data_IF_650937259932
#
_entry.id   IF_650937259932
#
_cell.length_a   1.000
_cell.length_b   1.000
_cell.length_c   1.000
_cell.angle_alpha   90.00
_cell.angle_beta   90.00
_cell.angle_gamma   90.00
#
_symmetry.space_group_name_H-M   'P 1'
#
loop_
_entity.id
_entity.type
_entity.pdbx_description
1 polymer ?
#
# COMPACT_ATOMS: atom_id res chain seq x y z
N UNK A 1 -65.32 -40.39 -22.75
CA UNK A 1 -63.95 -41.03 -21.51
C UNK A 1 -62.97 -40.89 -22.98
N UNK A 2 -61.95 -40.42 -22.55
CA UNK A 2 -60.54 -40.20 -23.46
C UNK A 2 -59.54 -39.10 -22.51
N UNK A 3 -58.69 -40.51 -22.01
CA UNK A 3 -57.77 -40.26 -21.21
C UNK A 3 -56.66 -39.16 -21.90
N UNK A 4 -55.84 -38.76 -21.39
CA UNK A 4 -54.77 -37.52 -20.76
C UNK A 4 -53.49 -38.77 -21.29
N UNK A 5 -52.41 -38.14 -22.33
CA UNK A 5 -51.35 -38.17 -21.67
C UNK A 5 -50.64 -36.80 -22.52
N UNK A 6 -50.21 -35.87 -21.35
CA UNK A 6 -49.70 -34.90 -21.49
C UNK A 6 -48.10 -35.06 -21.27
N UNK A 7 -47.22 -35.50 -22.14
CA UNK A 7 -45.79 -35.74 -22.17
C UNK A 7 -45.17 -34.69 -21.66
N UNK A 8 -44.93 -35.15 -20.65
CA UNK A 8 -43.84 -34.01 -19.43
C UNK A 8 -42.47 -34.16 -20.27
N UNK A 9 -42.32 -32.74 -21.14
CA UNK A 9 -41.05 -32.59 -21.45
C UNK A 9 -39.43 -32.75 -19.96
N UNK A 10 -38.61 -33.28 -19.63
CA UNK A 10 -37.96 -33.02 -18.81
C UNK A 10 -37.05 -31.94 -19.24
N UNK A 11 -37.70 -30.94 -18.32
CA UNK A 11 -36.71 -29.58 -18.46
C UNK A 11 -35.31 -30.35 -17.30
N UNK A 12 -34.36 -30.72 -18.46
CA UNK A 12 -33.11 -30.62 -17.71
C UNK A 12 -32.24 -29.45 -16.79
N UNK A 13 -32.55 -29.20 -15.80
CA UNK A 13 -32.05 -28.11 -14.97
C UNK A 13 -30.81 -28.21 -14.74
N UNK A 14 -30.22 -27.69 -15.91
CA UNK A 14 -28.75 -27.87 -15.80
C UNK A 14 -28.22 -26.46 -14.93
N UNK A 15 -27.97 -27.17 -13.83
CA UNK A 15 -27.10 -26.70 -13.07
C UNK A 15 -26.13 -26.17 -13.11
N UNK A 16 -25.51 -24.90 -13.39
CA UNK A 16 -24.48 -24.62 -13.97
C UNK A 16 -24.15 -24.41 -12.59
N UNK A 17 -23.52 -25.45 -11.67
CA UNK A 17 -22.14 -25.21 -11.26
C UNK A 17 -21.22 -24.36 -11.64
N UNK A 18 -20.56 -23.01 -11.01
CA UNK A 18 -20.17 -22.63 -11.18
C UNK A 18 -18.90 -22.72 -11.33
N UNK A 19 -18.66 -23.59 -12.37
CA UNK A 19 -17.06 -23.94 -12.33
C UNK A 19 -16.45 -22.75 -12.36
N UNK A 20 -15.25 -22.94 -11.51
CA UNK A 20 -14.42 -21.98 -11.66
C UNK A 20 -13.41 -21.75 -12.86
N UNK A 21 -14.27 -21.12 -13.53
CA UNK A 21 -13.44 -21.14 -14.74
C UNK A 21 -12.16 -20.39 -14.82
N UNK A 22 -11.11 -21.53 -15.41
CA UNK A 22 -9.64 -21.17 -15.21
C UNK A 22 -9.35 -20.48 -16.53
N UNK A 23 -10.53 -19.17 -16.86
CA UNK A 23 -10.01 -18.59 -17.67
C UNK A 23 -9.44 -17.30 -17.11
N UNK A 24 -8.92 -16.22 -17.71
CA UNK A 24 -8.36 -15.31 -16.85
C UNK A 24 -9.31 -14.85 -16.60
N UNK A 25 -8.97 -14.18 -15.10
CA UNK A 25 -10.09 -13.82 -14.13
C UNK A 25 -10.72 -12.39 -14.87
N UNK A 26 -12.01 -12.59 -14.08
CA UNK A 26 -13.18 -11.42 -14.93
C UNK A 26 -12.25 -9.86 -14.42
N UNK A 27 -11.71 -9.48 -15.52
CA UNK A 27 -10.52 -8.55 -15.41
C UNK A 27 -11.61 -7.23 -15.06
N UNK A 28 -11.76 -7.00 -13.50
CA UNK A 28 -12.09 -5.68 -13.14
C UNK A 28 -11.27 -4.21 -13.83
N UNK A 29 -10.19 -4.88 -15.25
CA UNK A 29 -9.27 -4.28 -15.67
C UNK A 29 -9.69 -3.33 -16.91
N UNK A 30 -10.19 -2.65 -16.50
CA UNK A 30 -10.09 -1.44 -17.53
C UNK A 30 -9.25 -0.39 -17.37
N UNK A 31 -7.77 -1.39 -16.04
CA UNK A 31 -6.99 -0.60 -16.25
C UNK A 31 -5.88 -0.60 -17.22
N UNK A 32 -5.36 -0.03 -17.86
CA UNK A 32 -4.36 0.57 -18.80
C UNK A 32 -3.38 0.18 -17.46
N UNK A 33 -2.56 -0.73 -17.98
CA UNK A 33 -0.74 -0.94 -17.17
C UNK A 33 -0.29 0.41 -17.51
N UNK A 34 0.18 1.22 -16.70
CA UNK A 34 0.76 2.79 -16.52
C UNK A 34 2.29 2.06 -16.44
N UNK A 35 2.77 2.99 -17.58
CA UNK A 35 4.58 3.16 -17.12
C UNK A 35 4.95 3.70 -17.72
N UNK A 36 6.13 3.74 -17.14
CA UNK A 36 7.06 5.53 -17.20
C UNK A 36 6.72 6.19 -16.09
N UNK A 37 6.61 7.65 -16.17
CA UNK A 37 6.19 8.61 -15.56
C UNK A 37 4.83 8.36 -14.70
N UNK A 38 3.67 8.17 -15.71
CA UNK A 38 2.34 7.59 -15.40
C UNK A 38 2.53 6.74 -13.89
N UNK A 39 3.24 5.52 -14.37
CA UNK A 39 3.42 4.47 -13.31
C UNK A 39 3.46 5.12 -12.12
N UNK A 40 4.41 6.29 -11.91
CA UNK A 40 4.12 6.84 -10.36
C UNK A 40 3.08 7.13 -10.08
N UNK A 41 2.05 8.14 -10.64
CA UNK A 41 1.53 8.95 -10.56
C UNK A 41 0.19 8.11 -10.43
N UNK A 42 0.12 6.58 -10.75
CA UNK A 42 -0.85 5.80 -10.79
C UNK A 42 -0.56 4.09 -10.64
N UNK A 43 0.10 4.47 -8.99
CA UNK A 43 0.84 3.33 -8.63
C UNK A 43 0.07 1.92 -8.31
N UNK A 44 -1.24 2.14 -8.42
CA UNK A 44 -1.61 0.87 -7.97
C UNK A 44 -1.93 0.10 -9.17
N UNK A 45 -2.17 1.06 -10.52
CA UNK A 45 -1.93 0.63 -12.07
C UNK A 45 -0.84 0.01 -12.71
N UNK A 46 0.22 -0.23 -11.74
CA UNK A 46 1.48 -0.39 -12.62
C UNK A 46 2.00 -1.84 -11.25
N UNK A 47 2.48 -2.59 -12.35
CA UNK A 47 3.11 -4.16 -11.77
C UNK A 47 4.25 -3.86 -10.94
N UNK A 48 5.23 -2.76 -11.32
CA UNK A 48 6.61 -2.91 -11.27
C UNK A 48 6.56 -1.72 -9.82
N UNK A 49 5.34 -1.04 -9.46
CA UNK A 49 5.32 -0.54 -8.20
C UNK A 49 3.89 -0.96 -7.65
N UNK A 50 3.51 -1.63 -7.53
CA UNK A 50 3.19 -2.77 -6.85
C UNK A 50 3.85 -4.11 -5.83
N UNK A 51 5.03 -4.33 -7.02
CA UNK A 51 5.90 -5.33 -6.08
C UNK A 51 6.73 -4.35 -5.78
N UNK A 52 6.97 -2.73 -6.07
CA UNK A 52 8.02 -2.01 -5.01
C UNK A 52 7.11 -1.93 -3.77
N UNK A 53 5.61 -1.74 -3.54
CA UNK A 53 5.07 -1.46 -2.58
C UNK A 53 4.80 -2.77 -1.69
N UNK A 54 4.77 -3.94 -2.46
CA UNK A 54 5.13 -5.09 -1.40
C UNK A 54 6.81 -5.26 -0.85
N UNK A 55 7.71 -5.35 -1.35
CA UNK A 55 8.88 -4.95 -0.94
C UNK A 55 8.94 -4.23 0.33
N UNK A 56 8.60 -2.92 -0.11
CA UNK A 56 8.60 -1.76 0.97
C UNK A 56 8.20 -2.22 2.38
N UNK A 57 6.84 -2.85 2.38
CA UNK A 57 6.40 -3.53 3.34
C UNK A 57 6.81 -4.41 3.88
N UNK A 58 7.05 -5.86 3.30
CA UNK A 58 8.39 -6.68 3.80
C UNK A 58 9.20 -6.01 4.62
N UNK A 59 10.35 -5.21 3.68
CA UNK A 59 11.02 -4.85 4.28
C UNK A 59 11.13 -4.04 5.77
N UNK A 60 9.91 -2.90 5.96
CA UNK A 60 9.52 -2.35 6.98
C UNK A 60 9.26 -3.34 8.53
N UNK A 61 8.17 -4.08 8.14
CA UNK A 61 8.53 -5.51 8.87
C UNK A 61 9.50 -6.08 9.34
N UNK A 62 10.72 -6.06 8.36
CA UNK A 62 11.70 -7.24 8.95
C UNK A 62 12.91 -5.87 9.84
N UNK A 63 12.43 -4.79 9.57
CA UNK A 63 13.27 -3.44 10.10
C UNK A 63 12.55 -2.51 11.20
N UNK A 64 11.50 -3.15 11.45
CA UNK A 64 11.11 -2.87 13.07
C UNK A 64 11.71 -3.27 14.08
N UNK A 65 12.18 -4.84 14.41
CA UNK A 65 12.78 -5.56 15.56
C UNK A 65 13.91 -4.97 15.64
N UNK A 66 14.62 -4.26 14.56
CA UNK A 66 15.77 -3.71 13.91
C UNK A 66 15.67 -2.24 14.81
N UNK A 67 14.76 -1.36 14.45
CA UNK A 67 14.72 -0.13 15.11
C UNK A 67 14.57 -0.56 16.86
N UNK A 68 13.68 -1.24 17.12
CA UNK A 68 13.60 -1.55 18.71
C UNK A 68 15.16 -1.83 19.29
N UNK A 69 15.58 -2.60 18.49
CA UNK A 69 16.53 -3.18 19.34
C UNK A 69 18.15 -2.19 19.09
N UNK A 70 18.17 -1.17 18.62
CA UNK A 70 19.17 -0.94 17.90
C UNK A 70 19.36 1.10 18.62
N UNK A 71 18.23 1.66 18.55
CA UNK A 71 18.01 2.55 19.29
C UNK A 71 18.11 2.72 21.21
N UNK A 72 18.96 3.79 21.43
CA UNK A 72 19.75 4.76 21.06
C UNK A 72 21.26 3.95 20.33
N UNK A 73 21.33 3.91 19.03
CA UNK A 73 23.08 3.92 18.67
C UNK A 73 22.99 4.26 17.80
N UNK A 74 24.73 4.82 17.06
CA UNK A 74 24.81 5.38 15.64
C UNK A 74 24.87 3.68 14.80
N UNK A 75 24.79 2.54 15.15
CA UNK A 75 24.24 1.51 13.96
C UNK A 75 22.82 1.63 13.54
N UNK A 76 21.93 2.50 14.00
CA UNK A 76 20.68 2.50 13.98
C UNK A 76 20.30 3.52 12.82
N UNK A 77 21.46 4.16 12.19
CA UNK A 77 21.44 5.37 11.12
C UNK A 77 21.28 4.86 9.93
N UNK A 78 21.82 3.25 9.44
CA UNK A 78 21.17 2.67 8.43
C UNK A 78 20.04 2.85 7.92
N UNK A 79 19.43 1.89 9.35
CA UNK A 79 17.47 1.62 9.58
C UNK A 79 16.81 2.65 9.34
N UNK A 80 17.25 3.64 9.77
CA UNK A 80 16.54 5.07 9.61
C UNK A 80 16.21 5.41 8.29
N UNK A 81 17.54 5.55 7.35
CA UNK A 81 17.24 5.46 6.39
C UNK A 81 17.01 4.77 5.59
N UNK A 82 16.81 3.55 5.64
CA UNK A 82 16.03 2.64 5.31
C UNK A 82 14.25 2.76 5.01
N UNK A 83 13.93 2.95 6.46
CA UNK A 83 12.59 3.22 6.87
C UNK A 83 12.61 4.33 6.45
N UNK A 84 13.63 5.43 5.66
CA UNK A 84 13.21 6.87 5.60
C UNK A 84 12.64 6.72 3.84
N UNK A 85 12.93 5.61 3.11
CA UNK A 85 12.50 5.45 1.74
C UNK A 85 11.30 4.23 1.59
N UNK A 86 11.19 3.39 2.59
CA UNK A 86 10.32 2.55 2.61
C UNK A 86 9.08 2.54 2.79
N UNK A 87 9.12 3.62 4.23
CA UNK A 87 7.29 3.94 4.25
C UNK A 87 7.27 4.83 3.26
N UNK A 88 7.65 5.96 2.85
CA UNK A 88 6.97 6.66 1.80
C UNK A 88 6.49 5.92 0.60
N UNK A 89 7.31 4.69 0.28
CA UNK A 89 7.10 3.85 -1.03
C UNK A 89 5.83 3.06 -0.68
N UNK A 90 5.64 2.42 0.39
CA UNK A 90 4.84 1.77 0.83
C UNK A 90 3.41 2.98 0.76
N UNK A 91 3.45 3.92 1.51
CA UNK A 91 2.78 4.90 2.18
C UNK A 91 1.54 5.16 0.40
N UNK A 92 2.65 5.46 -0.55
CA UNK A 92 2.10 6.18 -1.76
C UNK A 92 1.83 5.26 -2.65
N UNK A 93 2.26 3.71 -2.49
CA UNK A 93 1.55 2.97 -3.36
C UNK A 93 -0.01 2.17 -2.41
N UNK A 94 -0.18 2.09 -1.23
CA UNK A 94 -1.12 2.02 -0.53
C UNK A 94 -2.22 3.07 -0.41
N UNK A 95 -1.62 4.38 -0.75
CA UNK A 95 -2.82 5.59 -1.01
C UNK A 95 -3.41 5.44 -1.89
N UNK A 96 -2.69 5.48 -2.88
CA UNK A 96 -3.42 5.35 -4.75
C UNK A 96 -4.46 4.18 -4.79
N UNK A 97 -4.57 2.79 -4.00
CA UNK A 97 -5.54 1.87 -3.61
C UNK A 97 -6.55 2.77 -3.36
N UNK A 98 -6.38 3.28 -1.93
CA UNK A 98 -7.35 3.92 -1.49
C UNK A 98 -8.26 5.02 -2.33
N UNK A 99 -7.64 5.91 -2.88
CA UNK A 99 -7.69 6.72 -4.14
C UNK A 99 -8.66 5.72 -5.15
N UNK A 100 -8.09 4.78 -5.69
CA UNK A 100 -9.32 4.29 -6.52
C UNK A 100 -10.32 3.58 -5.76
N UNK A 101 -10.73 3.09 -4.30
CA UNK A 101 -11.76 2.54 -3.66
C UNK A 101 -12.87 3.87 -3.38
N UNK A 102 -12.24 5.05 -3.08
CA UNK A 102 -13.09 5.83 -3.07
C UNK A 102 -13.42 7.85 -3.52
N UNK A 103 -12.68 7.77 -4.52
CA UNK A 103 -12.74 8.83 -5.82
C UNK A 103 -13.07 8.38 -6.71
N UNK A 104 -14.30 8.73 -7.67
CA UNK A 104 -14.82 8.66 -9.17
C UNK A 104 -13.80 8.83 -9.60
N UNK A 105 -13.75 8.10 -11.14
CA UNK A 105 -12.44 7.92 -11.96
C UNK A 105 -12.31 9.49 -12.87
N UNK A 106 -13.77 10.09 -12.97
CA UNK A 106 -13.04 11.72 -13.29
C UNK A 106 -12.87 12.45 -12.60
N UNK A 107 -12.69 12.43 -11.30
CA UNK A 107 -11.84 13.04 -10.32
C UNK A 107 -10.56 12.70 -9.34
N UNK A 108 -10.00 11.79 -9.98
CA UNK A 108 -8.96 10.81 -9.58
C UNK A 108 -7.65 11.69 -9.79
N UNK A 109 -7.59 11.97 -10.75
CA UNK A 109 -5.89 12.96 -11.61
C UNK A 109 -5.41 13.77 -10.70
N UNK A 110 -6.53 14.98 -9.84
CA UNK A 110 -5.83 16.18 -8.90
C UNK A 110 -6.07 15.69 -7.48
N UNK A 111 -6.38 14.23 -7.15
CA UNK A 111 -5.80 13.97 -6.17
C UNK A 111 -4.67 12.79 -5.70
N UNK A 112 -4.39 12.28 -6.80
CA UNK A 112 -3.63 11.09 -7.35
C UNK A 112 -1.93 11.99 -7.71
N UNK A 113 -2.19 13.12 -8.04
CA UNK A 113 -1.21 14.46 -7.99
C UNK A 113 -0.96 14.99 -6.90
N UNK A 114 -1.98 15.35 -5.91
CA UNK A 114 -1.66 15.54 -4.30
C UNK A 114 -1.18 14.69 -3.39
N UNK A 115 -1.45 13.38 -3.79
CA UNK A 115 -0.77 12.20 -3.00
C UNK A 115 0.54 11.92 -3.37
N UNK A 116 0.86 12.53 -4.40
CA UNK A 116 2.41 12.15 -5.08
C UNK A 116 3.17 13.29 -4.34
N UNK A 117 2.27 14.47 -4.43
CA UNK A 117 3.30 15.52 -3.96
C UNK A 117 3.41 15.92 -2.08
N UNK A 118 2.47 14.79 -1.38
CA UNK A 118 2.72 14.52 -0.18
C UNK A 118 3.17 13.36 -0.29
N UNK A 119 3.50 12.35 -0.82
CA UNK A 119 4.39 11.22 -0.98
C UNK A 119 6.07 12.26 -0.77
N UNK A 120 6.11 12.91 -2.08
CA UNK A 120 7.55 13.70 -1.98
C UNK A 120 7.68 14.42 -0.82
N UNK A 121 6.75 15.19 -0.46
CA UNK A 121 6.89 15.77 0.93
C UNK A 121 7.12 14.79 1.93
N UNK A 122 6.76 13.93 2.47
CA UNK A 122 6.69 13.45 3.87
C UNK A 122 8.35 12.57 3.16
N UNK A 123 8.86 12.11 2.40
CA UNK A 123 10.22 11.30 2.18
C UNK A 123 11.04 12.56 2.50
N UNK A 124 11.01 13.63 2.20
CA UNK A 124 11.51 14.61 2.19
C UNK A 124 12.08 15.57 3.82
N UNK A 125 10.84 15.26 4.22
CA UNK A 125 10.73 15.53 5.92
C UNK A 125 11.42 14.25 6.50
N UNK A 126 11.06 13.35 6.03
CA UNK A 126 11.43 12.12 6.66
C UNK A 126 13.42 11.92 6.39
N UNK A 127 14.09 12.28 5.36
CA UNK A 127 15.15 12.75 5.19
C UNK A 127 16.00 13.87 5.76
N UNK A 128 15.04 14.69 5.97
CA UNK A 128 15.66 15.97 7.13
C UNK A 128 15.52 15.30 8.60
N UNK A 129 14.74 14.73 8.84
CA UNK A 129 14.58 14.44 10.46
C UNK A 129 16.18 12.88 10.46
N UNK A 130 16.38 12.39 9.76
CA UNK A 130 17.57 11.87 9.15
C UNK A 130 18.79 12.04 9.18
N UNK A 131 18.65 13.28 8.60
CA UNK A 131 20.14 13.80 8.21
C UNK A 131 20.79 14.37 9.35
N UNK A 132 19.50 16.02 9.82
CA UNK A 132 19.86 16.88 10.45
C UNK A 132 19.43 16.66 11.74
N UNK A 133 18.19 15.34 12.16
CA UNK A 133 17.71 15.32 13.16
C UNK A 133 18.35 13.77 14.08
N UNK A 134 17.81 13.59 15.19
CA UNK A 134 18.22 12.32 16.03
C UNK A 134 17.90 10.64 15.46
N UNK A 135 17.35 11.15 13.79
CA UNK A 135 16.70 9.94 13.45
C UNK A 135 14.98 9.39 13.34
N UNK A 136 14.38 8.68 12.48
CA UNK A 136 13.21 8.79 13.28
C UNK A 136 12.83 7.62 13.92
N UNK A 137 13.47 6.70 14.21
CA UNK A 137 13.51 5.55 15.38
C UNK A 137 13.70 6.39 16.79
N UNK A 138 14.71 6.97 16.88
CA UNK A 138 14.74 7.56 18.12
C UNK A 138 13.79 8.95 18.77
N UNK A 139 13.41 9.53 17.29
CA UNK A 139 12.32 10.25 17.32
C UNK A 139 10.89 9.84 17.84
N UNK A 140 10.85 8.26 17.38
CA UNK A 140 9.73 7.64 17.95
C UNK A 140 10.13 7.44 19.45
N UNK A 141 10.87 6.88 19.91
CA UNK A 141 10.91 6.14 20.97
C UNK A 141 11.59 7.41 22.33
N UNK A 142 12.05 8.64 21.40
CA UNK A 142 11.87 9.36 22.95
C UNK A 142 10.58 10.02 23.23
N UNK A 143 9.83 9.72 22.33
CA UNK A 143 7.92 9.99 22.78
C UNK A 143 7.66 8.94 23.82
N UNK A 144 7.97 7.73 23.75
CA UNK A 144 7.88 6.92 24.71
C UNK A 144 8.48 6.57 26.28
N UNK A 145 9.82 7.55 26.25
CA UNK A 145 10.48 7.58 27.44
C UNK A 145 10.29 8.82 28.32
N UNK A 146 9.84 8.34 29.27
CA UNK A 146 10.15 9.14 30.50
C UNK A 146 10.78 10.75 30.59
N UNK A 147 10.12 11.50 30.22
CA UNK A 147 10.59 13.18 30.49
C UNK A 147 11.65 13.21 31.30
N UNK A 148 13.05 13.61 30.67
CA UNK A 148 14.17 13.90 31.66
C UNK A 148 13.62 14.99 32.88
N UNK A 149 14.22 14.21 34.02
CA UNK A 149 13.75 14.82 35.25
C UNK A 149 14.28 16.31 35.46
N UNK A 150 14.19 17.47 35.59
CA UNK A 150 14.19 18.37 35.73
C UNK A 150 15.02 18.37 37.04
N UNK A 151 16.47 18.85 36.89
CA UNK A 151 17.28 18.86 37.80
C UNK A 151 16.91 20.23 38.98
N UNK A 152 16.13 20.17 39.71
CA UNK A 152 15.72 21.17 40.61
C UNK A 152 17.19 22.00 41.07
N UNK A 153 18.04 22.67 40.64
CA UNK A 153 18.87 23.89 40.77
C UNK A 153 17.89 24.86 41.77
#
# INVERSE_FOLDING_TARGET
MMMSRLTATPRRVVMQTRGFRKGNPIKFTENHQNHGVSAVVYADNSTAMIKAGKVAGAGILALIPFALALSPSALNTPVDYALGVLIPIHAHVSMNAVLSDYIPKVHQLPFRLSALAGSAAFFLGLMVVNVNGVGITESVKTIWREAPKKESH
#
